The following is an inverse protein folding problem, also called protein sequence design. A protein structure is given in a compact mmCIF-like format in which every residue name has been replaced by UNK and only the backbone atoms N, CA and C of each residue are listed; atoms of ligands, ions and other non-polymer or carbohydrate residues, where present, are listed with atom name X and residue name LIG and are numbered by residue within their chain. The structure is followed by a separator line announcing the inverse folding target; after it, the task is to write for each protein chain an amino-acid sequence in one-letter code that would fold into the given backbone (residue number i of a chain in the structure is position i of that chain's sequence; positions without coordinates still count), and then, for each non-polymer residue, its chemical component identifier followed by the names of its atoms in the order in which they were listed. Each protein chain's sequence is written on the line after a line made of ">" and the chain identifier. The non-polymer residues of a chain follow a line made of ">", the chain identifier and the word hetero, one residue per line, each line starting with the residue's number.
data_IF_833376078793
#
_entry.id   IF_833376078793
#
_cell.length_a   1.000
_cell.length_b   1.000
_cell.length_c   1.000
_cell.angle_alpha   90.00
_cell.angle_beta   90.00
_cell.angle_gamma   90.00
#
_symmetry.space_group_name_H-M   'P 1'
#
loop_
_entity.id
_entity.type
_entity.pdbx_description
1 polymer ?
#
# COMPACT_ATOMS: atom_id res chain seq x y z
N UNK A 1 8.02 11.04 27.06
CA UNK A 1 7.73 9.70 26.11
C UNK A 1 8.54 9.98 24.86
N UNK A 2 9.41 9.19 24.62
CA UNK A 2 9.75 9.21 23.57
C UNK A 2 8.93 9.55 22.42
N UNK A 3 8.76 9.96 21.36
CA UNK A 3 7.98 10.25 20.23
C UNK A 3 8.16 8.90 19.46
N UNK A 4 7.01 8.30 18.90
CA UNK A 4 7.15 7.01 18.11
C UNK A 4 8.17 7.55 16.90
N UNK A 5 9.08 7.05 16.00
CA UNK A 5 9.83 7.27 15.25
C UNK A 5 9.05 7.38 13.84
N UNK A 6 8.89 8.31 13.12
CA UNK A 6 7.62 8.99 12.52
C UNK A 6 8.19 7.73 10.68
N UNK A 7 7.28 7.08 10.11
CA UNK A 7 7.17 6.04 9.09
C UNK A 7 7.77 7.27 7.70
N UNK A 8 9.25 6.11 7.21
CA UNK A 8 9.43 6.80 6.39
C UNK A 8 9.21 6.54 5.01
N UNK A 9 9.25 7.08 3.49
CA UNK A 9 8.85 6.25 2.63
C UNK A 9 9.05 4.82 1.78
N UNK A 10 10.38 5.01 2.55
CA UNK A 10 11.14 3.29 2.38
C UNK A 10 10.33 2.14 3.16
N UNK A 11 9.93 2.55 3.94
CA UNK A 11 8.94 1.46 4.83
C UNK A 11 7.90 1.35 4.43
N UNK A 12 7.24 2.51 3.73
CA UNK A 12 5.96 2.11 3.16
C UNK A 12 6.33 1.44 1.89
N UNK A 13 6.86 1.29 1.06
CA UNK A 13 7.60 0.42 -0.11
C UNK A 13 7.12 -1.26 0.47
N UNK A 14 8.40 -0.99 1.61
CA UNK A 14 8.77 -2.47 1.99
C UNK A 14 7.47 -2.57 2.03
N UNK A 15 6.63 -2.32 3.06
CA UNK A 15 5.32 -2.96 3.67
C UNK A 15 4.47 -3.10 2.46
N UNK A 16 4.26 -2.55 1.38
CA UNK A 16 3.28 -2.77 0.18
C UNK A 16 4.16 -3.94 -0.66
N UNK A 17 5.71 -4.15 -0.70
CA UNK A 17 6.02 -5.27 -1.11
C UNK A 17 5.49 -6.03 -0.91
N UNK A 18 5.94 -6.38 0.91
CA UNK A 18 5.55 -7.55 1.90
C UNK A 18 4.26 -8.09 1.58
N UNK A 19 3.66 -7.08 1.83
CA UNK A 19 2.00 -7.45 1.32
C UNK A 19 1.36 -8.04 0.11
N UNK A 20 1.74 -7.74 -0.89
CA UNK A 20 1.69 -8.23 -2.39
C UNK A 20 2.46 -9.68 -2.26
N UNK A 21 3.35 -10.22 -1.75
CA UNK A 21 4.14 -11.58 -1.96
C UNK A 21 3.70 -12.48 -0.98
N UNK A 22 3.04 -12.04 0.03
CA UNK A 22 2.03 -12.67 0.59
C UNK A 22 0.80 -12.79 0.12
N UNK A 23 -0.07 -12.08 -0.93
CA UNK A 23 -1.71 -11.98 -1.35
C UNK A 23 -1.01 -12.64 -2.38
N UNK A 24 -0.29 -12.70 -3.56
CA UNK A 24 0.41 -14.18 -4.55
C UNK A 24 0.79 -15.12 -4.08
N UNK A 25 1.12 -15.95 -2.55
CA UNK A 25 1.33 -16.47 -2.30
C UNK A 25 0.39 -17.61 -2.20
N UNK A 26 -0.45 -16.97 -2.62
CA UNK A 26 -2.28 -17.60 -3.01
C UNK A 26 -2.61 -18.15 -1.37
N UNK A 27 -2.08 -18.27 -0.33
CA UNK A 27 -2.47 -18.51 1.03
C UNK A 27 -3.60 -17.70 1.61
N UNK A 28 -4.64 -17.64 1.57
CA UNK A 28 -5.91 -17.15 2.84
C UNK A 28 -6.99 -18.01 2.75
N UNK A 29 -7.12 -18.24 4.12
CA UNK A 29 -8.50 -18.54 4.14
C UNK A 29 -8.78 -18.63 5.82
N UNK A 30 -9.60 -17.47 5.96
CA UNK A 30 -10.99 -17.56 7.09
C UNK A 30 -10.38 -17.45 8.28
N UNK A 31 -10.53 -16.17 8.74
CA UNK A 31 -10.41 -15.13 10.19
C UNK A 31 -9.28 -15.54 11.13
N UNK A 32 -9.15 -16.65 11.60
CA UNK A 32 -7.93 -16.96 11.98
C UNK A 32 -6.29 -16.57 11.06
N UNK A 33 -6.51 -16.41 10.07
CA UNK A 33 -5.86 -16.11 8.92
C UNK A 33 -5.17 -14.75 8.76
N UNK A 34 -6.20 -13.91 9.38
CA UNK A 34 -5.84 -12.23 9.48
C UNK A 34 -4.79 -12.04 10.48
N UNK A 35 -4.51 -12.89 11.80
CA UNK A 35 -3.41 -13.29 12.41
C UNK A 35 -2.10 -13.21 11.88
N UNK A 36 -2.34 -14.66 11.04
CA UNK A 36 -1.43 -15.34 10.45
C UNK A 36 -0.50 -14.66 9.28
N UNK A 37 -1.62 -13.83 8.65
CA UNK A 37 -1.26 -13.16 7.57
C UNK A 37 -0.53 -12.20 7.89
N UNK A 38 -1.36 -11.18 8.77
CA UNK A 38 -0.42 -10.57 9.45
C UNK A 38 1.39 -10.55 10.00
N UNK A 39 1.04 -11.80 10.35
CA UNK A 39 2.50 -12.39 10.79
C UNK A 39 3.21 -12.90 9.95
N UNK A 40 3.24 -12.95 9.00
CA UNK A 40 3.95 -13.55 7.51
C UNK A 40 3.81 -11.99 6.74
N UNK A 41 3.27 -11.12 6.61
CA UNK A 41 3.25 -9.71 6.45
C UNK A 41 5.08 -9.43 7.08
N UNK A 42 4.55 -9.27 8.45
CA UNK A 42 5.51 -8.86 9.14
C UNK A 42 7.17 -9.52 9.35
N UNK A 43 6.86 -10.86 9.50
CA UNK A 43 8.04 -11.66 8.71
C UNK A 43 8.87 -11.61 7.39
N UNK A 44 8.29 -11.35 6.37
CA UNK A 44 8.26 -10.88 4.80
C UNK A 44 9.06 -9.45 5.06
N UNK A 45 8.03 -8.19 5.39
CA UNK A 45 9.13 -7.36 5.85
C UNK A 45 10.31 -7.27 6.38
N UNK A 46 10.42 -7.68 7.62
CA UNK A 46 11.43 -7.85 8.45
C UNK A 46 13.07 -8.40 7.31
N UNK A 47 12.45 -9.31 6.58
CA UNK A 47 13.49 -10.04 5.64
C UNK A 47 13.94 -9.05 4.34
N UNK A 48 12.74 -8.06 3.96
CA UNK A 48 13.37 -7.11 3.55
C UNK A 48 13.58 -5.93 3.63
N UNK A 49 14.52 -5.86 4.76
CA UNK A 49 15.39 -4.38 5.73
C UNK A 49 16.53 -4.97 6.00
N UNK A 50 17.30 -4.63 5.48
CA UNK A 50 18.83 -4.38 6.01
C UNK A 50 18.89 -3.88 7.38
N UNK A 51 19.00 -4.91 8.81
CA UNK A 51 19.25 -4.35 10.08
C UNK A 51 18.53 -2.97 10.18
N UNK A 52 17.44 -2.93 10.30
CA UNK A 52 16.90 -1.65 10.82
C UNK A 52 16.79 -1.77 12.27
N UNK A 53 17.92 -0.40 12.72
CA UNK A 53 17.79 -0.21 14.20
C UNK A 53 16.25 0.30 14.68
N UNK A 54 15.55 0.15 13.85
CA UNK A 54 13.67 0.47 14.18
C UNK A 54 12.84 -1.29 13.81
N UNK A 55 13.09 -2.05 14.87
CA UNK A 55 12.23 -3.34 14.53
C UNK A 55 10.80 -2.95 14.92
N UNK A 56 9.99 -2.68 14.15
CA UNK A 56 8.45 -1.87 13.76
C UNK A 56 7.75 -3.41 14.39
N UNK A 57 6.79 -3.31 15.40
CA UNK A 57 5.73 -4.59 15.84
C UNK A 57 5.02 -4.87 14.88
N UNK A 58 4.31 -6.20 14.53
CA UNK A 58 3.11 -6.27 13.78
C UNK A 58 2.02 -5.33 13.70
N UNK A 59 1.43 -4.81 14.41
CA UNK A 59 0.54 -4.15 14.86
C UNK A 59 0.77 -2.77 14.58
N UNK A 60 1.80 -2.06 14.27
CA UNK A 60 2.11 -0.98 13.98
C UNK A 60 2.16 -0.98 12.33
N UNK A 61 2.58 -1.88 11.71
CA UNK A 61 2.02 -2.21 10.04
C UNK A 61 0.98 -2.06 9.92
N UNK A 62 0.12 -3.04 10.97
CA UNK A 62 -1.41 -3.25 10.34
C UNK A 62 -1.73 -1.71 10.66
N UNK A 63 -1.76 -1.30 11.67
CA UNK A 63 -1.91 0.53 11.44
C UNK A 63 -1.67 1.79 10.32
N UNK A 64 -0.47 1.71 9.98
CA UNK A 64 0.21 2.08 8.82
C UNK A 64 -0.47 1.99 7.77
N UNK A 65 -0.97 0.24 7.35
CA UNK A 65 -1.81 0.22 6.00
C UNK A 65 -3.16 -0.01 6.37
N UNK A 66 -3.93 0.17 7.50
CA UNK A 66 -5.61 0.36 7.44
C UNK A 66 -5.81 2.30 7.66
N UNK A 67 -4.39 2.68 7.81
CA UNK A 67 -5.05 4.10 8.29
C UNK A 67 -4.15 4.63 7.30
N UNK A 68 -3.19 4.25 6.39
CA UNK A 68 -2.66 5.48 5.17
C UNK A 68 -3.00 4.93 3.78
N UNK A 69 -1.88 3.47 3.71
CA UNK A 69 -1.62 2.65 2.31
C UNK A 69 -3.15 2.33 2.00
N UNK A 70 -3.74 1.79 2.82
CA UNK A 70 -5.30 1.27 2.01
C UNK A 70 -6.19 2.07 1.41
N UNK A 71 -6.28 3.33 2.37
CA UNK A 71 -6.90 4.50 1.49
C UNK A 71 -6.18 5.12 0.02
N UNK A 72 -5.05 4.88 0.73
CA UNK A 72 -4.33 5.60 -0.91
C UNK A 72 -4.66 4.54 -1.92
N UNK A 73 -4.45 2.84 -2.14
CA UNK A 73 -4.46 1.92 -2.80
C UNK A 73 -5.62 2.09 -3.45
N UNK A 74 -7.15 2.20 -2.32
CA UNK A 74 -8.29 2.54 -2.78
C UNK A 74 -8.47 3.70 -3.47
N UNK A 75 -8.14 4.94 -3.01
CA UNK A 75 -8.34 5.68 -4.04
C UNK A 75 -7.56 5.62 -5.37
N UNK A 76 -6.32 5.23 -5.47
CA UNK A 76 -5.41 4.97 -6.65
C UNK A 76 -6.44 3.97 -7.50
N UNK A 77 -6.96 3.13 -7.35
CA UNK A 77 -7.67 1.89 -7.69
C UNK A 77 -9.01 2.64 -8.84
N UNK A 78 -9.82 3.89 -7.66
CA UNK A 78 -10.79 3.84 -7.82
C UNK A 78 -10.31 5.43 -9.19
N UNK A 79 -9.28 5.65 -9.65
CA UNK A 79 -8.62 6.25 -10.55
C UNK A 79 -8.67 5.70 -11.74
N UNK A 80 -8.40 4.44 -11.40
CA UNK A 80 -7.93 3.74 -12.85
C UNK A 80 -9.09 3.19 -13.30
N UNK A 81 -9.78 2.72 -12.39
CA UNK A 81 -11.43 2.76 -13.19
C UNK A 81 -12.02 3.52 -13.63
N UNK A 82 -11.74 5.06 -13.18
CA UNK A 82 -12.60 5.92 -14.02
C UNK A 82 -11.79 5.60 -15.38
N UNK A 83 -10.17 5.96 -15.20
CA UNK A 83 -9.92 6.28 -17.15
C UNK A 83 -10.32 5.00 -17.29
N UNK A 84 -10.36 3.80 -17.12
CA UNK A 84 -10.93 2.94 -17.93
C UNK A 84 -12.27 2.14 -18.45
N UNK A 85 -12.78 3.10 -17.42
CA UNK A 85 -14.42 3.73 -17.86
C UNK A 85 -14.42 4.48 -19.64
N UNK A 86 -13.17 5.32 -19.57
CA UNK A 86 -13.71 6.52 -20.45
C UNK A 86 -13.16 5.51 -21.68
N UNK A 87 -13.66 6.12 -22.77
CA UNK A 87 -13.98 5.78 -24.12
C UNK A 87 -12.23 6.27 -25.01
N UNK A 88 -11.17 5.63 -25.13
CA UNK A 88 -9.93 5.96 -25.33
C UNK A 88 -9.39 4.94 -26.29
N UNK A 89 -9.70 5.74 -27.67
CA UNK A 89 -8.94 4.73 -28.86
C UNK A 89 -7.75 5.36 -29.18
N UNK A 90 -6.92 3.47 -29.27
CA UNK A 90 -5.80 3.60 -29.44
C UNK A 90 -4.76 4.06 -28.39
N UNK A 91 -5.26 4.30 -27.11
CA UNK A 91 -4.37 4.12 -25.74
C UNK A 91 -3.99 3.36 -25.15
N UNK A 92 -2.41 2.84 -24.77
CA UNK A 92 -1.92 1.80 -24.32
C UNK A 92 -2.28 1.96 -22.66
N UNK A 93 -2.00 0.83 -21.97
CA UNK A 93 -1.95 0.38 -20.62
C UNK A 93 -1.40 1.62 -19.86
N UNK A 94 -0.07 1.67 -20.56
CA UNK A 94 1.04 2.65 -19.69
C UNK A 94 0.09 4.33 -19.44
N UNK A 95 -0.69 4.55 -20.63
CA UNK A 95 -1.10 5.89 -20.56
C UNK A 95 -2.22 6.09 -20.22
N UNK A 96 -2.97 4.69 -20.04
CA UNK A 96 -4.27 4.92 -19.10
C UNK A 96 -3.90 5.08 -17.45
N UNK A 97 -2.58 4.07 -17.09
CA UNK A 97 -1.37 3.83 -15.85
C UNK A 97 -1.28 5.58 -15.54
N UNK A 98 -0.83 6.51 -16.64
CA UNK A 98 -0.03 8.14 -16.00
C UNK A 98 -1.26 8.50 -15.77
N UNK A 99 -2.40 8.37 -16.85
CA UNK A 99 -3.27 9.37 -16.40
C UNK A 99 -4.25 8.84 -15.03
N UNK A 100 -4.19 7.77 -14.53
CA UNK A 100 -4.59 7.59 -13.01
C UNK A 100 -3.98 8.36 -12.20
N UNK A 101 -2.75 8.28 -12.33
CA UNK A 101 -1.64 9.06 -12.05
C UNK A 101 -1.53 10.28 -11.45
N UNK A 102 -1.84 10.85 -12.73
CA UNK A 102 -2.57 12.39 -12.67
C UNK A 102 -3.15 12.59 -11.27
N UNK A 103 -4.58 11.77 -11.71
CA UNK A 103 -5.73 12.19 -11.17
C UNK A 103 -5.67 11.73 -9.49
N UNK A 104 -4.82 10.66 -9.38
CA UNK A 104 -4.26 10.20 -7.54
C UNK A 104 -3.80 11.73 -7.42
N UNK A 105 -2.92 11.85 -8.10
CA UNK A 105 -1.79 13.38 -7.36
C UNK A 105 -2.55 14.14 -7.59
N UNK A 106 -3.86 15.07 -8.01
CA UNK A 106 -4.67 16.18 -8.38
C UNK A 106 -5.57 15.74 -6.88
N UNK A 107 -6.31 14.53 -6.87
CA UNK A 107 -7.08 14.34 -5.62
C UNK A 107 -6.28 14.56 -4.39
N UNK A 108 -5.27 13.87 -4.19
CA UNK A 108 -4.73 13.88 -3.48
C UNK A 108 -3.92 15.03 -2.50
N UNK A 109 -3.52 15.53 -3.08
CA UNK A 109 -3.29 17.58 -2.91
C UNK A 109 -4.22 18.27 -2.79
N UNK A 110 -5.96 17.65 -2.98
CA UNK A 110 -6.99 18.52 -2.30
C UNK A 110 -7.13 18.12 -1.35
N UNK A 111 -7.32 16.59 -1.30
CA UNK A 111 -7.32 15.78 0.38
C UNK A 111 -6.59 16.58 1.23
N UNK A 112 -5.53 17.10 1.01
CA UNK A 112 -4.08 17.77 2.23
C UNK A 112 -4.53 18.81 2.40
N UNK A 113 -5.24 19.87 1.59
CA UNK A 113 -5.85 21.00 1.54
C UNK A 113 -6.30 21.79 2.01
N UNK A 114 -7.58 20.60 2.56
CA UNK A 114 -9.32 20.78 3.89
C UNK A 114 -8.56 20.17 5.35
#
# INVERSE_FOLDING_TARGET
>A
MPNATPWSHEEDIRLCRAYTNIIEDGCISTDQDATHFWDRVHQTYSQLGEDSATKRKTGALQSLWAGLIRPDVALYASCVALVQDEAHSGWTDSEYLDEAGNRFTAKYILQKRL
#
